data_IF_451158985937
#
_entry.id   IF_451158985937
#
_cell.length_a   1.000
_cell.length_b   1.000
_cell.length_c   1.000
_cell.angle_alpha   90.00
_cell.angle_beta   90.00
_cell.angle_gamma   90.00
#
_symmetry.space_group_name_H-M   'P 1'
#
loop_
_entity.id
_entity.type
_entity.pdbx_description
1 polymer ?
#
# COMPACT_ATOMS: atom_id res chain seq x y z
N UNK A 1 -20.76 20.19 -14.07
CA UNK A 1 -19.78 20.13 -12.83
C UNK A 1 -18.82 20.48 -13.35
N UNK A 2 -17.70 20.90 -12.97
CA UNK A 2 -16.26 21.61 -12.86
C UNK A 2 -15.28 20.70 -12.06
N UNK A 3 -14.45 20.02 -12.15
CA UNK A 3 -13.94 19.56 -11.08
C UNK A 3 -12.82 20.24 -10.71
N UNK A 4 -12.52 20.35 -9.34
CA UNK A 4 -11.43 20.64 -8.68
C UNK A 4 -10.20 20.15 -7.99
N UNK A 5 -8.95 20.13 -7.77
CA UNK A 5 -8.22 19.39 -7.40
C UNK A 5 -7.15 20.35 -6.69
N UNK A 6 -6.30 19.33 -5.96
CA UNK A 6 -5.15 19.62 -5.15
C UNK A 6 -4.51 18.67 -5.09
N UNK A 7 -3.85 19.11 -5.25
CA UNK A 7 -1.92 18.14 -5.21
C UNK A 7 -1.06 18.00 -4.22
N UNK A 8 -0.36 17.65 -3.36
CA UNK A 8 0.35 18.03 -1.99
C UNK A 8 1.22 16.85 -2.12
N UNK A 9 2.58 17.22 -1.41
CA UNK A 9 3.44 15.77 -1.57
C UNK A 9 3.66 15.69 0.19
N UNK A 10 3.29 14.23 0.35
CA UNK A 10 3.58 13.63 1.66
C UNK A 10 3.80 12.06 1.64
N UNK A 11 4.17 11.49 2.59
CA UNK A 11 4.53 10.51 2.82
C UNK A 11 5.53 10.03 2.04
N UNK A 12 6.23 10.46 1.66
CA UNK A 12 7.09 10.30 0.10
C UNK A 12 6.62 10.25 -1.35
N UNK A 13 5.29 10.95 -1.38
CA UNK A 13 4.77 10.53 -2.74
C UNK A 13 3.84 11.63 -3.18
N UNK A 14 3.23 11.86 -4.55
CA UNK A 14 2.37 13.07 -4.62
C UNK A 14 1.02 12.37 -4.41
N UNK A 15 0.41 13.41 -3.79
CA UNK A 15 -1.38 13.35 -3.27
C UNK A 15 -2.10 13.83 -4.53
N UNK A 16 -2.99 13.13 -4.96
CA UNK A 16 -4.02 13.79 -5.81
C UNK A 16 -5.46 14.18 -5.40
N UNK A 17 -6.16 15.02 -4.81
CA UNK A 17 -7.47 14.92 -4.30
C UNK A 17 -8.07 15.83 -5.36
N UNK A 18 -9.22 14.88 -5.72
CA UNK A 18 -10.13 15.73 -6.76
C UNK A 18 -11.75 15.14 -6.67
N UNK A 19 -12.20 16.41 -6.76
CA UNK A 19 -13.90 16.82 -5.83
C UNK A 19 -14.29 17.64 -6.96
N UNK A 20 -15.71 17.57 -7.22
CA UNK A 20 -16.23 18.68 -7.95
C UNK A 20 -16.57 20.07 -7.16
N UNK A 21 -16.54 20.84 -8.06
CA UNK A 21 -16.49 21.76 -7.23
C UNK A 21 -18.56 22.12 -7.15
N UNK A 22 -17.50 22.66 -5.37
CA UNK A 22 -19.54 23.24 -5.00
C UNK A 22 -18.77 23.71 -3.24
N UNK A 23 -19.78 24.41 -2.54
CA UNK A 23 -19.54 25.24 -1.21
C UNK A 23 -18.46 24.59 -0.65
N UNK A 24 -17.66 25.76 0.15
CA UNK A 24 -16.64 24.99 0.74
C UNK A 24 -15.46 24.07 0.31
N UNK A 25 -15.11 24.30 -1.08
CA UNK A 25 -14.70 23.23 -1.83
C UNK A 25 -13.07 23.23 -1.21
N UNK A 26 -12.34 24.27 -1.34
CA UNK A 26 -11.63 24.84 -0.50
C UNK A 26 -10.95 24.62 0.53
N UNK A 27 -12.12 24.42 1.42
CA UNK A 27 -12.18 24.21 2.92
C UNK A 27 -11.82 22.85 3.03
N UNK A 28 -13.04 22.02 2.59
CA UNK A 28 -12.69 20.48 2.50
C UNK A 28 -11.41 19.86 2.24
N UNK A 29 -10.61 20.63 1.20
CA UNK A 29 -9.05 20.21 1.01
C UNK A 29 -8.23 20.82 2.24
N UNK A 30 -8.28 21.69 2.61
CA UNK A 30 -7.82 21.71 3.97
C UNK A 30 -7.95 20.76 5.23
N UNK A 31 -9.02 20.76 5.12
CA UNK A 31 -9.10 19.81 6.46
C UNK A 31 -8.87 18.21 5.76
N UNK A 32 -8.86 17.48 4.44
CA UNK A 32 -8.16 16.64 4.46
C UNK A 32 -6.79 16.50 4.48
N UNK A 33 -5.87 17.59 4.45
CA UNK A 33 -4.83 17.94 4.08
C UNK A 33 -4.17 17.70 5.23
N UNK A 34 -5.01 18.41 6.75
CA UNK A 34 -4.62 17.95 7.87
C UNK A 34 -4.87 16.35 8.57
N UNK A 35 -6.00 15.72 8.31
CA UNK A 35 -6.26 14.75 8.13
C UNK A 35 -4.62 13.82 8.31
N UNK A 36 -4.66 13.97 6.57
CA UNK A 36 -3.35 12.82 5.95
C UNK A 36 -1.93 13.37 6.71
N UNK A 37 -2.17 14.65 7.15
CA UNK A 37 -0.72 14.46 8.21
C UNK A 37 -1.04 14.28 9.72
N UNK A 38 -1.80 14.17 10.11
CA UNK A 38 -2.55 13.05 11.04
C UNK A 38 -2.49 11.78 11.32
N UNK A 39 -2.66 11.24 9.85
CA UNK A 39 -2.45 10.28 9.78
C UNK A 39 -0.73 9.63 9.35
N UNK A 40 0.07 10.45 9.01
CA UNK A 40 1.09 10.25 8.45
C UNK A 40 1.92 10.35 10.14
N UNK A 41 1.83 11.34 10.79
CA UNK A 41 2.55 11.09 12.36
C UNK A 41 1.83 10.03 12.94
N UNK A 42 0.57 9.52 12.93
CA UNK A 42 0.29 7.87 13.05
C UNK A 42 1.03 6.87 12.97
N UNK A 43 1.30 6.83 11.58
CA UNK A 43 1.09 5.21 11.05
C UNK A 43 3.28 5.14 10.60
N UNK A 44 3.71 6.29 10.49
CA UNK A 44 4.83 6.64 10.18
C UNK A 44 5.86 5.81 10.86
N UNK A 45 6.39 4.31 10.29
CA UNK A 45 7.89 4.14 10.91
C UNK A 45 9.42 4.27 10.51
N UNK A 46 9.36 5.76 9.89
CA UNK A 46 9.94 6.86 9.24
C UNK A 46 10.31 8.07 10.55
N UNK A 47 9.45 8.49 11.47
CA UNK A 47 9.24 9.88 12.51
C UNK A 47 8.65 9.15 13.44
N UNK A 48 10.26 8.90 14.49
CA UNK A 48 10.44 8.93 16.21
C UNK A 48 9.60 9.39 16.86
N UNK A 49 8.99 10.11 16.78
CA UNK A 49 7.48 10.74 17.56
C UNK A 49 6.23 10.13 17.24
N UNK A 50 6.32 9.65 15.87
CA UNK A 50 4.90 8.71 15.80
C UNK A 50 4.32 7.80 17.02
N UNK A 51 3.37 7.70 16.36
CA UNK A 51 2.84 6.69 17.55
C UNK A 51 2.82 5.28 17.06
N UNK A 52 2.96 4.82 15.96
CA UNK A 52 4.20 3.56 15.66
C UNK A 52 5.18 3.14 16.15
N UNK A 53 5.75 4.42 16.02
CA UNK A 53 6.86 3.67 16.44
C UNK A 53 7.36 3.91 18.01
N UNK A 54 6.18 4.67 19.16
CA UNK A 54 6.20 4.15 20.31
C UNK A 54 5.88 2.93 20.51
N UNK A 55 5.38 2.06 19.58
CA UNK A 55 5.31 0.77 19.69
C UNK A 55 6.73 -0.05 19.40
N UNK A 56 7.20 0.51 18.59
CA UNK A 56 8.33 -0.49 18.13
C UNK A 56 9.71 0.03 19.04
N UNK A 57 10.03 1.50 19.76
CA UNK A 57 10.84 1.79 21.20
C UNK A 57 10.30 1.16 22.42
N UNK A 58 8.91 0.37 22.32
CA UNK A 58 8.40 -0.30 23.49
C UNK A 58 8.46 -2.20 23.50
N UNK A 59 9.53 -2.53 22.16
CA UNK A 59 9.47 -4.01 21.99
C UNK A 59 10.26 -4.39 22.90
N UNK A 60 9.78 -5.42 23.42
CA UNK A 60 10.39 -6.29 24.48
C UNK A 60 10.21 -5.87 26.09
N UNK A 61 9.42 -4.25 25.83
CA UNK A 61 9.28 -4.06 27.14
C UNK A 61 8.06 -3.94 27.90
N UNK A 62 7.14 -3.58 26.66
CA UNK A 62 5.58 -3.25 27.55
C UNK A 62 4.78 -3.04 26.70
N UNK A 63 3.46 -3.28 26.66
CA UNK A 63 2.18 -2.94 25.46
C UNK A 63 2.07 -1.68 26.10
N UNK A 64 1.07 -0.94 24.41
CA UNK A 64 1.46 0.19 24.59
C UNK A 64 0.10 0.47 23.48
N UNK A 65 -0.75 1.42 24.40
CA UNK A 65 -2.66 1.47 24.30
C UNK A 65 -1.89 2.71 22.62
N UNK A 66 -3.04 2.31 21.51
CA UNK A 66 -2.72 3.27 20.72
C UNK A 66 -4.04 3.51 20.18
N UNK A 67 -4.48 4.33 19.39
CA UNK A 67 -5.11 5.02 18.55
C UNK A 67 -6.13 3.80 17.55
N UNK A 68 -7.34 3.50 18.43
CA UNK A 68 -8.01 2.74 17.02
C UNK A 68 -7.52 2.57 15.89
N UNK A 69 -7.94 3.58 14.50
CA UNK A 69 -7.21 3.24 13.62
C UNK A 69 -5.66 2.69 12.96
N UNK A 70 -4.92 3.11 14.35
CA UNK A 70 -3.57 2.42 14.05
C UNK A 70 -3.52 0.93 14.80
N UNK A 71 -4.53 0.19 15.81
CA UNK A 71 -5.27 -0.49 15.94
C UNK A 71 -5.15 -1.69 15.12
N UNK A 72 -6.56 -0.85 14.29
CA UNK A 72 -7.15 -2.02 13.58
C UNK A 72 -6.44 -2.09 12.42
N UNK A 73 -5.13 -1.41 12.08
CA UNK A 73 -4.49 -1.62 10.97
C UNK A 73 -3.40 -2.54 11.13
N UNK A 74 -2.70 -2.63 12.17
CA UNK A 74 -2.03 -3.84 12.83
C UNK A 74 -2.62 -4.70 12.74
N UNK A 75 -4.11 -4.82 13.36
CA UNK A 75 -4.59 -6.29 13.51
C UNK A 75 -5.01 -6.97 11.93
N UNK A 76 -5.41 -6.06 10.83
CA UNK A 76 -5.48 -6.19 9.76
C UNK A 76 -4.38 -6.84 9.48
N UNK A 77 -2.96 -6.20 9.22
CA UNK A 77 -1.67 -6.75 8.65
C UNK A 77 -1.23 -7.99 9.32
N UNK A 78 -1.31 -8.14 10.64
CA UNK A 78 -0.99 -9.28 11.27
C UNK A 78 -1.55 -10.48 10.91
N UNK A 79 -3.04 -10.51 10.98
CA UNK A 79 -4.07 -10.98 10.11
C UNK A 79 -3.44 -11.68 8.78
N UNK A 80 -3.31 -10.90 7.64
CA UNK A 80 -2.48 -11.45 6.65
C UNK A 80 -1.51 -11.21 6.40
N UNK A 81 -0.03 -11.57 7.65
CA UNK A 81 0.89 -11.34 7.50
C UNK A 81 1.11 -12.92 7.84
N UNK A 82 -0.15 -13.75 9.07
CA UNK A 82 0.16 -14.83 8.94
C UNK A 82 -0.62 -15.72 8.28
N UNK A 83 -1.21 -15.50 6.98
CA UNK A 83 -1.67 -15.89 5.78
C UNK A 83 -0.96 -16.68 5.29
N UNK A 84 -1.45 -18.29 4.40
CA UNK A 84 -0.55 -19.18 3.87
C UNK A 84 -0.20 -18.38 2.89
N UNK A 85 1.35 -18.83 2.48
CA UNK A 85 2.16 -18.46 1.33
C UNK A 85 2.17 -16.87 1.31
N UNK A 86 1.69 -15.74 2.13
CA UNK A 86 2.12 -14.43 2.04
C UNK A 86 3.24 -14.04 2.31
N UNK A 87 3.56 -13.03 0.97
CA UNK A 87 4.59 -12.09 1.34
C UNK A 87 4.22 -10.93 2.31
N UNK A 88 2.91 -10.35 2.55
CA UNK A 88 2.84 -9.93 3.34
C UNK A 88 3.38 -10.03 4.56
N UNK A 89 4.69 -9.38 5.28
CA UNK A 89 4.66 -9.23 6.83
C UNK A 89 4.61 -7.88 7.64
N UNK A 90 3.83 -7.37 8.11
CA UNK A 90 4.34 -6.16 9.25
C UNK A 90 5.52 -6.23 10.07
N UNK A 91 5.62 -7.41 10.38
CA UNK A 91 7.02 -7.47 11.20
C UNK A 91 8.30 -7.36 10.99
N UNK A 92 8.01 -7.04 9.34
CA UNK A 92 9.62 -7.00 8.30
C UNK A 92 10.62 -5.48 8.72
N UNK A 93 10.44 -4.32 9.27
CA UNK A 93 10.62 -3.58 9.98
C UNK A 93 12.25 -3.36 10.30
N UNK A 94 12.60 -4.51 10.87
CA UNK A 94 14.13 -4.90 10.87
C UNK A 94 14.69 -4.77 9.61
N UNK A 95 14.29 -5.87 8.74
CA UNK A 95 15.05 -5.90 7.28
C UNK A 95 14.87 -4.53 6.70
N UNK A 96 13.31 -4.32 6.64
CA UNK A 96 13.56 -2.77 6.25
C UNK A 96 14.72 -1.52 6.52
N UNK A 97 14.57 -1.41 7.50
CA UNK A 97 15.94 -0.87 8.22
C UNK A 97 17.12 -1.27 8.02
N UNK A 98 17.42 -2.07 7.30
CA UNK A 98 18.86 -2.63 6.81
C UNK A 98 19.18 -2.23 6.02
N UNK A 99 18.11 -2.78 4.91
CA UNK A 99 18.27 -2.61 3.58
C UNK A 99 18.43 -1.17 3.08
N UNK A 100 17.56 0.22 4.00
CA UNK A 100 16.90 1.10 3.29
C UNK A 100 16.64 1.55 2.01
N UNK A 101 16.15 0.38 1.41
CA UNK A 101 15.78 0.94 -0.08
C UNK A 101 14.93 2.29 -0.52
N UNK A 102 15.52 2.84 -1.15
CA UNK A 102 15.11 3.92 -1.55
C UNK A 102 15.00 5.60 -0.70
N UNK A 103 16.11 5.04 0.35
CA UNK A 103 16.47 6.39 1.22
C UNK A 103 17.80 6.45 0.39
N UNK A 104 18.26 7.55 0.91
CA UNK A 104 19.83 8.24 0.97
C UNK A 104 21.03 7.32 1.29
N UNK A 105 20.87 6.31 1.92
CA UNK A 105 21.60 5.70 3.01
C UNK A 105 21.33 3.95 2.79
N UNK A 106 20.89 3.76 1.71
CA UNK A 106 20.42 2.55 0.92
C UNK A 106 21.70 1.40 1.01
N UNK A 107 22.02 0.72 1.42
CA UNK A 107 23.04 -0.49 1.58
C UNK A 107 22.47 -1.93 1.05
N UNK A 108 23.12 -2.81 0.96
CA UNK A 108 23.15 -4.13 1.02
C UNK A 108 23.86 -4.73 2.66
N UNK A 109 22.96 -5.01 3.00
CA UNK A 109 23.32 -5.73 4.71
C UNK A 109 24.16 -7.08 4.13
N UNK A 110 24.59 -7.77 5.50
CA UNK A 110 25.44 -9.19 5.58
C UNK A 110 24.63 -9.89 5.63
N UNK A 111 24.87 -10.97 5.09
CA UNK A 111 23.67 -12.58 5.73
C UNK A 111 23.95 -12.88 7.00
N UNK A 112 24.80 -12.41 7.87
CA UNK A 112 24.70 -12.78 9.14
C UNK A 112 23.95 -11.68 9.65
N UNK A 113 23.68 -10.39 9.10
CA UNK A 113 22.90 -9.10 9.67
C UNK A 113 21.35 -9.91 9.24
N UNK A 114 20.96 -10.55 8.13
CA UNK A 114 19.83 -11.03 7.42
C UNK A 114 19.76 -12.03 8.25
N UNK A 115 20.26 -13.24 8.50
CA UNK A 115 19.99 -13.94 9.28
C UNK A 115 19.64 -13.86 11.07
N UNK A 116 20.52 -12.75 11.51
CA UNK A 116 20.01 -12.30 12.98
C UNK A 116 18.43 -11.36 13.26
N UNK A 117 18.61 -10.87 12.10
CA UNK A 117 16.83 -10.33 11.94
C UNK A 117 15.65 -10.81 11.81
N UNK A 118 16.16 -11.88 10.82
CA UNK A 118 15.16 -12.80 11.02
C UNK A 118 14.37 -13.73 11.99
N UNK A 119 14.93 -13.60 12.80
CA UNK A 119 14.57 -14.26 14.55
C UNK A 119 13.66 -13.31 14.81
N UNK A 120 13.43 -12.04 14.55
CA UNK A 120 12.31 -11.38 15.14
C UNK A 120 11.40 -10.55 14.56
N UNK A 121 11.35 -10.91 13.24
CA UNK A 121 10.48 -10.57 11.96
C UNK A 121 9.09 -11.42 12.33
N UNK A 122 8.32 -12.43 12.90
CA UNK A 122 7.67 -13.45 13.01
C UNK A 122 6.88 -12.98 13.39
N UNK A 123 5.45 -12.76 12.46
CA UNK A 123 4.37 -12.01 13.00
C UNK A 123 3.44 -12.41 14.36
N UNK A 124 3.79 -13.42 14.52
CA UNK A 124 3.86 -14.35 16.09
C UNK A 124 3.93 -13.32 17.41
N UNK A 125 4.87 -12.99 17.40
CA UNK A 125 5.34 -12.09 18.45
C UNK A 125 4.47 -10.39 18.53
N UNK A 126 3.32 -10.34 17.91
CA UNK A 126 2.92 -8.90 18.01
C UNK A 126 1.43 -9.71 18.48
N UNK A 127 1.30 -9.18 19.98
CA UNK A 127 0.51 -9.33 20.92
C UNK A 127 -0.43 -8.36 20.72
N UNK A 128 -1.65 -8.59 20.70
CA UNK A 128 -3.08 -7.74 20.75
C UNK A 128 -4.18 -7.73 21.32
N UNK A 129 -4.58 -6.51 22.43
CA UNK A 129 -5.34 -6.63 23.40
C UNK A 129 -6.77 -5.43 22.56
N UNK A 130 -7.62 -6.36 22.06
CA UNK A 130 -9.04 -6.01 21.81
C UNK A 130 -10.01 -5.07 22.67
N UNK A 131 -9.64 -5.05 24.22
CA UNK A 131 -10.66 -4.53 24.75
C UNK A 131 -9.30 -2.81 25.41
N UNK A 132 -8.28 -3.02 25.24
CA UNK A 132 -7.46 -1.76 25.51
C UNK A 132 -7.07 -1.16 24.65
N UNK A 133 -6.98 -1.59 23.26
CA UNK A 133 -6.79 -1.37 22.07
C UNK A 133 -5.29 -1.05 22.27
N UNK A 134 -4.43 -2.22 22.76
CA UNK A 134 -2.95 -2.31 22.71
C UNK A 134 -2.04 -3.53 22.37
N UNK A 135 -0.80 -2.76 21.64
CA UNK A 135 -0.37 -3.56 20.80
C UNK A 135 1.19 -3.84 21.57
N UNK A 136 1.64 -5.25 22.02
CA UNK A 136 2.70 -5.39 22.39
C UNK A 136 3.93 -6.28 21.50
N UNK A 137 4.68 -5.77 21.24
CA UNK A 137 5.78 -6.85 21.06
C UNK A 137 7.08 -7.52 21.66
N UNK A 138 6.89 -8.90 21.41
CA UNK A 138 7.28 -10.09 22.65
C UNK A 138 8.85 -9.81 22.48
N UNK A 139 9.81 -9.35 21.40
CA UNK A 139 10.95 -9.77 21.25
C UNK A 139 11.46 -8.27 21.07
N UNK A 140 13.13 -8.26 21.62
CA UNK A 140 13.36 -6.54 21.72
C UNK A 140 13.86 -6.84 20.04
N UNK A 141 13.98 -5.63 19.93
CA UNK A 141 14.43 -4.76 18.90
C UNK A 141 13.69 -5.24 17.40
N UNK A 142 12.08 -5.58 17.77
CA UNK A 142 11.34 -5.86 16.74
C UNK A 142 10.56 -4.53 16.61
N UNK A 143 10.09 -4.38 14.78
CA UNK A 143 9.70 -3.13 14.48
C UNK A 143 8.70 -3.86 13.61
N UNK A 144 7.34 -2.92 13.77
CA UNK A 144 6.63 -2.94 12.70
C UNK A 144 6.66 -2.02 11.98
N UNK A 145 6.28 -2.26 10.61
CA UNK A 145 6.38 -1.43 9.48
C UNK A 145 5.38 -1.43 8.43
N UNK A 146 4.16 -0.30 8.84
CA UNK A 146 2.94 -0.59 7.66
C UNK A 146 3.31 0.23 6.36
N UNK A 147 4.33 0.21 5.76
CA UNK A 147 4.20 0.86 4.28
C UNK A 147 3.46 0.43 2.95
N UNK A 148 3.60 -0.98 3.76
CA UNK A 148 2.21 -2.16 2.43
C UNK A 148 1.07 -1.57 2.98
N UNK A 149 0.65 -0.91 3.72
CA UNK A 149 -0.92 -1.03 3.81
C UNK A 149 -1.53 0.76 4.22
N UNK A 150 -1.03 1.41 4.65
CA UNK A 150 -0.94 2.07 5.45
C UNK A 150 -1.85 3.23 4.30
N UNK A 151 -1.18 3.98 3.04
CA UNK A 151 -1.71 4.25 1.91
C UNK A 151 -3.27 4.02 1.82
N UNK A 152 -3.32 2.85 1.64
CA UNK A 152 -4.77 2.22 1.38
C UNK A 152 -6.08 2.69 2.01
N UNK A 153 -5.19 1.91 3.39
CA UNK A 153 -6.07 2.56 4.75
C UNK A 153 -6.52 4.05 4.74
N UNK A 154 -5.38 4.63 4.16
CA UNK A 154 -5.44 6.12 4.96
C UNK A 154 -6.54 6.75 3.34
N UNK A 155 -6.29 6.33 2.79
CA UNK A 155 -7.42 6.56 0.96
C UNK A 155 -8.50 6.02 1.73
N UNK A 156 -8.93 4.78 2.22
CA UNK A 156 -10.32 4.96 2.94
C UNK A 156 -11.10 4.85 3.67
N UNK A 157 -10.28 6.09 4.43
CA UNK A 157 -10.48 6.86 5.74
C UNK A 157 -11.03 8.12 5.23
N UNK A 158 -9.79 8.78 4.58
CA UNK A 158 -10.28 10.24 3.86
C UNK A 158 -11.44 9.73 3.04
N UNK A 159 -11.85 8.87 2.35
CA UNK A 159 -13.21 8.34 1.23
C UNK A 159 -14.09 8.56 2.58
N UNK A 160 -14.34 7.84 3.11
CA UNK A 160 -15.23 7.70 4.36
C UNK A 160 -15.61 8.73 5.00
N UNK A 161 -14.36 10.35 5.19
CA UNK A 161 -14.31 11.49 5.84
C UNK A 161 -15.50 12.21 4.59
N UNK A 162 -15.22 12.22 3.66
CA UNK A 162 -15.77 13.30 2.57
C UNK A 162 -17.43 12.63 2.23
N UNK A 163 -17.31 11.54 2.36
CA UNK A 163 -18.97 10.65 2.56
C UNK A 163 -19.40 11.29 3.42
N UNK A 164 -18.82 11.47 4.71
CA UNK A 164 -19.39 12.02 5.86
C UNK A 164 -20.14 13.55 6.03
N UNK A 165 -19.27 13.97 5.22
CA UNK A 165 -19.58 15.56 5.23
C UNK A 165 -20.52 15.77 3.92
N UNK A 166 -21.00 14.53 3.35
CA UNK A 166 -21.89 14.76 2.11
C UNK A 166 -21.84 14.92 0.39
N UNK A 167 -19.71 14.35 0.68
CA UNK A 167 -19.35 14.75 -0.62
C UNK A 167 -19.54 13.11 -1.55
N UNK A 168 -20.25 13.25 -2.59
CA UNK A 168 -21.05 11.64 -3.28
C UNK A 168 -19.97 11.65 -4.39
N UNK A 169 -19.25 11.63 -4.78
CA UNK A 169 -18.30 11.98 -5.73
C UNK A 169 -17.21 12.60 -5.74
N UNK A 170 -15.95 12.07 -5.97
CA UNK A 170 -14.29 12.58 -6.19
C UNK A 170 -13.40 11.14 -6.95
N UNK A 171 -11.94 11.42 -6.41
CA UNK A 171 -11.06 10.52 -6.19
C UNK A 171 -9.74 11.11 -5.68
N UNK A 172 -9.27 10.09 -4.76
CA UNK A 172 -7.79 10.21 -3.97
C UNK A 172 -7.06 9.13 -4.89
N UNK A 173 -5.79 10.01 -4.70
CA UNK A 173 -4.64 9.40 -5.09
C UNK A 173 -3.44 9.39 -4.41
N UNK A 174 -3.22 8.09 -3.59
CA UNK A 174 -2.09 8.87 -2.58
C UNK A 174 -1.05 7.55 -3.24
N UNK A 175 -0.02 8.65 -4.35
CA UNK A 175 0.82 7.67 -4.77
C UNK A 175 0.75 6.59 -6.10
N UNK A 176 -0.21 6.25 -6.49
CA UNK A 176 -0.55 5.35 -7.28
C UNK A 176 -1.74 4.35 -6.91
N UNK A 177 -1.92 4.76 -5.20
CA UNK A 177 -3.44 4.50 -5.08
C UNK A 177 -4.49 4.82 -4.97
N UNK A 178 -5.29 4.22 -5.86
CA UNK A 178 -6.38 5.56 -6.56
C UNK A 178 -7.54 4.99 -5.84
N UNK A 179 -8.29 5.72 -5.42
CA UNK A 179 -9.76 5.23 -4.94
C UNK A 179 -10.71 6.21 -5.66
N UNK A 180 -11.47 5.68 -5.92
CA UNK A 180 -12.87 6.97 -6.74
C UNK A 180 -14.05 6.38 -5.55
N UNK A 181 -14.76 6.97 -5.43
CA UNK A 181 -16.17 7.47 -4.98
C UNK A 181 -17.56 8.04 -5.78
N UNK A 182 -18.77 7.50 -6.28
CA UNK A 182 -19.45 7.97 -6.77
C UNK A 182 -18.91 8.06 -8.20
N UNK A 183 -20.36 8.64 -9.18
CA UNK A 183 -20.05 9.12 -10.43
C UNK A 183 -19.16 10.26 -10.74
N UNK A 184 -18.31 9.36 -12.56
CA UNK A 184 -17.71 10.74 -12.97
C UNK A 184 -18.86 11.41 -13.75
N UNK A 185 -19.30 12.37 -13.04
CA UNK A 185 -20.09 13.35 -13.60
C UNK A 185 -19.98 14.10 -15.31
N UNK A 186 -18.57 14.09 -15.15
CA UNK A 186 -17.96 14.73 -16.46
C UNK A 186 -18.07 13.67 -17.45
N UNK A 187 -17.89 12.26 -17.48
CA UNK A 187 -18.22 11.13 -18.21
C UNK A 187 -19.50 10.50 -18.94
N UNK A 188 -19.86 10.34 -19.80
CA UNK A 188 -21.10 10.38 -20.28
C UNK A 188 -21.67 8.81 -19.72
N UNK A 189 -20.56 7.56 -19.28
CA UNK A 189 -20.71 6.14 -18.80
C UNK A 189 -20.49 6.66 -17.41
N UNK A 190 -21.04 7.57 -16.49
CA UNK A 190 -20.64 7.78 -15.63
C UNK A 190 -18.95 7.25 -14.78
N UNK A 191 -18.86 6.92 -15.75
CA UNK A 191 -17.17 5.80 -14.78
C UNK A 191 -16.01 6.45 -15.09
N UNK A 192 -15.14 6.86 -13.86
CA UNK A 192 -13.90 7.42 -14.33
C UNK A 192 -12.62 6.23 -14.94
N UNK A 193 -11.64 7.37 -15.77
CA UNK A 193 -10.63 6.43 -16.33
C UNK A 193 -9.27 6.67 -15.38
N UNK A 194 -8.94 5.18 -15.12
CA UNK A 194 -7.49 5.07 -14.31
C UNK A 194 -6.76 4.37 -15.56
N UNK A 195 -5.44 5.14 -15.46
CA UNK A 195 -4.47 4.65 -16.10
C UNK A 195 -3.56 3.84 -15.31
N UNK A 196 -2.95 2.36 -16.20
CA UNK A 196 -2.65 1.53 -15.42
C UNK A 196 -1.05 1.56 -16.03
N UNK A 197 -0.21 2.22 -15.12
CA UNK A 197 1.18 2.57 -15.47
C UNK A 197 1.95 1.24 -16.22
N UNK A 198 2.30 1.28 -17.41
CA UNK A 198 3.65 0.79 -18.12
C UNK A 198 4.64 0.56 -17.28
N UNK A 199 5.22 -0.54 -16.96
CA UNK A 199 6.31 -0.80 -15.79
C UNK A 199 7.79 -0.67 -16.38
N UNK A 200 7.52 -1.05 -18.32
CA UNK A 200 8.69 -0.64 -18.62
C UNK A 200 9.04 0.47 -19.67
N UNK A 201 8.04 1.92 -19.12
CA UNK A 201 8.03 3.11 -19.71
C UNK A 201 7.98 3.85 -18.49
N UNK A 202 8.44 5.28 -18.91
CA UNK A 202 8.43 6.74 -18.36
C UNK A 202 6.95 6.85 -17.33
N UNK A 203 6.69 7.42 -16.53
CA UNK A 203 5.54 8.14 -15.68
C UNK A 203 4.50 8.90 -16.74
N UNK A 204 3.62 8.14 -16.86
CA UNK A 204 2.22 8.56 -17.73
C UNK A 204 2.31 8.10 -19.00
N UNK A 205 2.89 7.14 -19.42
CA UNK A 205 2.35 5.86 -20.54
C UNK A 205 1.65 4.67 -19.70
N UNK A 206 0.70 3.89 -20.63
CA UNK A 206 -0.06 3.58 -20.35
C UNK A 206 -0.21 2.05 -20.80
N UNK A 207 -0.46 1.16 -19.89
CA UNK A 207 -0.54 -0.44 -20.68
C UNK A 207 -2.08 -0.34 -21.08
N UNK A 208 -3.37 0.20 -20.69
CA UNK A 208 -4.22 0.87 -20.97
C UNK A 208 -5.08 1.51 -20.17
N UNK A 209 -6.06 1.77 -19.77
CA UNK A 209 -7.04 2.53 -19.14
C UNK A 209 -8.49 1.54 -18.52
N UNK A 210 -9.03 1.50 -16.99
CA UNK A 210 -9.84 1.07 -16.43
C UNK A 210 -11.00 1.69 -16.62
N UNK A 211 -12.28 1.41 -16.63
CA UNK A 211 -13.33 2.12 -16.49
C UNK A 211 -14.03 1.29 -15.28
N UNK A 212 -13.54 2.66 -13.98
CA UNK A 212 -13.71 2.10 -12.35
C UNK A 212 -14.90 3.01 -11.69
N UNK A 213 -15.89 2.41 -10.80
CA UNK A 213 -16.61 3.19 -9.94
C UNK A 213 -16.99 2.75 -8.91
N UNK A 214 -16.91 3.68 -7.50
CA UNK A 214 -16.80 2.82 -6.72
C UNK A 214 -15.71 2.29 -6.15
N UNK A 215 -14.51 2.26 -6.47
CA UNK A 215 -13.45 0.97 -6.39
C UNK A 215 -12.24 1.90 -6.30
N UNK A 216 -11.07 1.01 -6.13
CA UNK A 216 -9.66 1.07 -5.85
C UNK A 216 -8.89 0.25 -7.01
N UNK A 217 -7.75 1.29 -7.32
CA UNK A 217 -7.02 0.68 -8.28
C UNK A 217 -5.57 0.47 -7.63
N UNK A 218 -4.98 -0.25 -7.24
CA UNK A 218 -3.80 0.04 -6.58
C UNK A 218 -2.74 -0.75 -7.32
N UNK A 219 -1.36 -0.50 -7.32
CA UNK A 219 -0.13 -1.02 -7.96
C UNK A 219 0.70 -0.60 -7.39
N UNK A 220 1.26 -2.99 -6.82
CA UNK A 220 2.54 -2.65 -6.80
C UNK A 220 3.62 -3.10 -7.83
N UNK A 221 4.85 -2.66 -7.90
CA UNK A 221 5.58 -2.84 -8.93
C UNK A 221 7.67 -2.50 -8.55
N UNK A 222 8.08 -3.11 -8.91
CA UNK A 222 9.63 -3.56 -8.62
C UNK A 222 10.48 -2.35 -9.40
N UNK A 223 9.61 -1.05 -9.59
CA UNK A 223 10.41 -0.10 -10.67
C UNK A 223 10.09 1.46 -10.08
N UNK A 224 9.46 1.11 -8.72
CA UNK A 224 8.90 2.75 -8.12
C UNK A 224 10.62 3.03 -6.69
N UNK A 225 10.63 1.43 -6.45
CA UNK A 225 12.24 2.11 -5.55
C UNK A 225 13.03 1.17 -5.59
N UNK A 226 14.47 1.39 -6.10
CA UNK A 226 15.42 0.24 -6.23
C UNK A 226 16.97 1.32 -5.82
N UNK A 227 17.67 0.53 -5.90
CA UNK A 227 19.08 0.53 -5.09
C UNK A 227 20.06 -0.37 -6.10
N UNK A 228 21.15 0.17 -6.87
CA UNK A 228 22.49 -0.23 -7.27
C UNK A 228 23.60 -0.61 -6.20
N UNK A 229 23.56 -1.57 -5.96
CA UNK A 229 24.76 -2.13 -4.78
C UNK A 229 26.67 -2.08 -5.39
N UNK A 230 27.18 -2.20 -4.55
CA UNK A 230 28.56 -1.77 -5.27
C UNK A 230 28.91 -2.81 -5.85
N UNK A 231 28.07 -4.02 -5.90
CA UNK A 231 28.49 -5.37 -6.33
C UNK A 231 27.51 -5.30 -8.20
N UNK A 232 27.17 -4.13 -8.25
CA UNK A 232 26.44 -3.69 -9.79
C UNK A 232 24.88 -4.76 -9.54
N UNK A 233 24.66 -4.93 -8.86
CA UNK A 233 23.14 -5.83 -8.69
C UNK A 233 22.57 -4.58 -8.53
N UNK A 234 21.07 -4.65 -8.66
CA UNK A 234 19.93 -4.01 -8.75
C UNK A 234 18.99 -4.31 -7.89
N UNK A 235 18.60 -3.93 -6.62
CA UNK A 235 17.99 -4.47 -5.57
C UNK A 235 16.96 -3.58 -5.51
N UNK A 236 14.82 -3.85 -4.96
CA UNK A 236 14.25 -3.32 -5.50
C UNK A 236 13.47 -3.93 -4.20
N UNK A 237 12.55 -2.46 -3.49
CA UNK A 237 12.49 -2.54 -2.13
C UNK A 237 11.17 -3.58 -1.67
N UNK A 238 10.64 -4.28 -2.45
CA UNK A 238 9.60 -5.55 -2.29
C UNK A 238 10.44 -6.55 -1.96
N UNK A 239 10.50 -7.09 -0.69
CA UNK A 239 11.06 -8.15 0.20
C UNK A 239 10.64 -9.35 0.51
N UNK A 240 11.10 -10.33 0.45
CA UNK A 240 10.68 -12.08 1.14
C UNK A 240 10.52 -11.56 2.16
N UNK A 241 9.44 -12.08 2.85
CA UNK A 241 10.42 -11.81 4.71
C UNK A 241 10.69 -13.17 5.32
N UNK A 242 10.83 -14.56 4.47
CA UNK A 242 11.51 -15.29 4.62
C UNK A 242 13.05 -15.34 4.47
N UNK A 243 13.22 -14.67 3.51
CA UNK A 243 15.21 -14.71 2.92
C UNK A 243 15.44 -13.31 3.50
N UNK A 244 14.42 -12.35 3.89
CA UNK A 244 15.36 -11.04 4.17
C UNK A 244 15.74 -10.29 2.96
N UNK A 245 15.60 -11.10 1.57
CA UNK A 245 16.31 -10.29 0.33
C UNK A 245 14.84 -9.58 -0.46
N UNK A 246 15.58 -8.92 -1.52
CA UNK A 246 14.23 -8.83 -2.49
C UNK A 246 14.07 -9.92 -3.32
N UNK A 247 12.87 -9.99 -3.66
CA UNK A 247 11.43 -10.76 -3.87
C UNK A 247 12.47 -11.45 -5.44
N UNK A 248 13.07 -12.43 -6.19
CA UNK A 248 13.38 -12.88 -7.54
C UNK A 248 11.71 -13.12 -7.79
N UNK A 249 11.61 -12.23 -8.82
CA UNK A 249 10.08 -12.71 -9.48
C UNK A 249 10.03 -12.18 -11.27
N UNK A 250 9.30 -12.80 -11.73
CA UNK A 250 9.17 -12.04 -13.45
C UNK A 250 8.14 -11.19 -13.45
N UNK A 251 7.62 -10.84 -11.97
CA UNK A 251 6.39 -9.63 -12.22
C UNK A 251 7.05 -8.60 -12.45
N UNK A 252 6.68 -7.31 -13.35
CA UNK A 252 7.26 -6.04 -13.04
C UNK A 252 6.25 -4.83 -12.34
N UNK A 253 5.06 -6.00 -12.54
CA UNK A 253 3.77 -4.87 -11.72
C UNK A 253 2.72 -5.62 -11.61
N UNK A 254 2.05 -5.52 -10.46
CA UNK A 254 0.87 -6.34 -10.30
C UNK A 254 0.27 -5.23 -9.66
N UNK A 255 -1.49 -4.84 -10.57
CA UNK A 255 -2.40 -4.06 -9.99
C UNK A 255 -3.75 -4.78 -9.50
N UNK A 256 -4.45 -4.20 -8.25
CA UNK A 256 -5.62 -5.09 -7.51
C UNK A 256 -6.90 -4.17 -7.93
N UNK A 257 -8.02 -4.24 -8.37
CA UNK A 257 -9.31 -3.66 -8.10
C UNK A 257 -9.62 -4.66 -7.01
N UNK A 258 -10.29 -3.44 -5.92
CA UNK A 258 -11.05 -4.24 -5.12
C UNK A 258 -11.85 -2.56 -4.88
N UNK A 259 -12.68 -3.55 -3.83
CA UNK A 259 -13.73 -2.18 -2.88
C UNK A 259 -12.84 -1.25 -2.09
N UNK A 260 -12.30 -1.79 -1.52
CA UNK A 260 -11.37 -0.67 -0.09
C UNK A 260 -10.00 -0.71 -0.84
N UNK A 261 -9.38 0.21 -0.58
CA UNK A 261 -7.81 0.16 -1.13
C UNK A 261 -7.05 -0.80 -0.51
N UNK A 262 -7.12 -0.74 0.86
CA UNK A 262 -6.40 -1.36 1.30
C UNK A 262 -6.86 -2.75 1.35
N UNK A 263 -7.66 -3.43 0.94
CA UNK A 263 -7.59 -4.60 0.26
C UNK A 263 -6.36 -4.74 -0.81
N UNK A 264 -6.97 -3.63 -1.58
CA UNK A 264 -5.65 -3.46 -2.98
C UNK A 264 -4.09 -3.52 -3.11
N UNK A 265 -3.82 -3.33 -1.14
CA UNK A 265 -2.15 -3.32 -1.01
C UNK A 265 -1.90 -4.25 -0.45
N UNK A 266 -3.19 -4.81 0.38
CA UNK A 266 -2.93 -6.76 1.26
C UNK A 266 -2.71 -7.47 -0.12
N UNK A 267 -3.56 -7.21 -1.09
CA UNK A 267 -3.47 -8.29 -2.15
C UNK A 267 -2.57 -8.36 -3.00
N UNK A 268 -1.89 -6.92 -3.44
CA UNK A 268 -0.40 -7.12 -4.13
C UNK A 268 0.77 -7.35 -3.40
N UNK A 269 0.63 -7.04 -2.33
CA UNK A 269 1.73 -7.20 -1.43
C UNK A 269 2.01 -8.57 -1.11
N UNK A 270 0.72 -9.63 -0.80
CA UNK A 270 0.67 -10.89 -0.54
C UNK A 270 0.77 -11.57 -1.59
N UNK A 271 0.86 -11.40 -2.93
CA UNK A 271 0.87 -12.35 -4.15
C UNK A 271 1.99 -11.48 -4.78
N UNK A 272 2.60 -10.83 -4.62
CA UNK A 272 4.03 -10.18 -5.48
C UNK A 272 4.87 -11.07 -5.83
N UNK A 273 5.11 -12.22 -5.37
CA UNK A 273 6.46 -13.47 -5.18
C UNK A 273 5.89 -14.65 -5.55
N UNK A 274 4.25 -14.81 -6.05
CA UNK A 274 4.18 -15.64 -6.27
C UNK A 274 4.16 -16.24 -8.04
N UNK A 275 4.05 -17.53 -8.65
CA UNK A 275 3.85 -17.23 -10.21
C UNK A 275 2.55 -16.98 -10.58
N UNK A 276 2.64 -16.37 -11.48
CA UNK A 276 1.76 -16.08 -12.54
C UNK A 276 0.02 -16.88 -12.23
N UNK A 277 0.27 -18.26 -12.75
CA UNK A 277 -0.74 -18.94 -12.41
C UNK A 277 -0.88 -18.78 -10.79
N UNK A 278 -0.06 -18.43 -9.79
CA UNK A 278 -0.98 -18.81 -8.52
C UNK A 278 -1.76 -17.46 -8.26
N UNK A 279 -1.64 -16.59 -9.35
CA UNK A 279 -2.02 -15.39 -8.98
C UNK A 279 -3.02 -15.13 -9.30
N UNK A 280 -3.45 -15.67 -10.90
CA UNK A 280 -4.10 -15.67 -11.78
C UNK A 280 -5.51 -16.54 -10.83
N UNK A 281 -5.01 -17.83 -10.92
CA UNK A 281 -6.08 -18.65 -9.70
C UNK A 281 -6.63 -18.13 -8.19
N UNK A 282 -5.99 -17.42 -7.84
CA UNK A 282 -5.99 -16.75 -6.89
C UNK A 282 -7.39 -15.74 -6.88
N UNK A 283 -6.97 -14.65 -7.90
CA UNK A 283 -7.53 -13.75 -8.27
C UNK A 283 -8.96 -14.01 -8.64
N UNK A 284 -9.29 -15.61 -9.78
CA UNK A 284 -10.18 -16.05 -9.81
C UNK A 284 -11.61 -16.82 -8.55
N UNK A 285 -10.65 -17.35 -7.52
CA UNK A 285 -10.61 -17.76 -6.22
C UNK A 285 -11.55 -16.74 -5.63
N UNK A 286 -11.59 -15.42 -5.63
CA UNK A 286 -11.56 -14.36 -4.54
C UNK A 286 -12.78 -12.98 -5.68
N UNK A 287 -13.81 -13.38 -5.33
CA UNK A 287 -14.73 -12.59 -5.74
C UNK A 287 -14.69 -10.83 -5.75
N UNK A 288 -14.00 -10.80 -4.22
CA UNK A 288 -14.05 -9.46 -4.20
C UNK A 288 -12.98 -8.66 -4.91
N UNK A 289 -12.10 -9.32 -5.68
CA UNK A 289 -11.04 -8.47 -6.55
C UNK A 289 -10.56 -9.35 -7.63
N UNK A 290 -10.25 -8.13 -8.50
CA UNK A 290 -9.64 -8.53 -9.72
C UNK A 290 -8.50 -7.74 -10.06
N UNK A 291 -7.40 -8.28 -11.43
CA UNK A 291 -6.31 -7.85 -11.43
C UNK A 291 -5.56 -7.85 -12.32
N UNK A 292 -4.49 -7.52 -12.46
CA UNK A 292 -3.57 -7.37 -14.03
C UNK A 292 -1.99 -7.36 -13.17
N UNK A 293 -1.43 -8.50 -14.11
CA UNK A 293 -0.44 -8.77 -14.13
C UNK A 293 0.79 -8.14 -15.69
N UNK A 294 1.55 -7.14 -15.09
CA UNK A 294 2.99 -7.57 -15.92
C UNK A 294 3.88 -7.90 -15.66
N UNK A 295 4.78 -8.39 -16.80
CA UNK A 295 5.77 -8.90 -16.71
C UNK A 295 7.01 -8.27 -16.84
N UNK A 296 8.36 -8.72 -16.70
CA UNK A 296 9.17 -8.03 -16.92
C UNK A 296 9.91 -7.78 -18.44
N UNK A 297 9.40 -8.55 -19.01
CA UNK A 297 9.61 -8.96 -20.82
C UNK A 297 8.32 -8.48 -21.23
N UNK A 298 7.47 -7.90 -20.59
CA UNK A 298 6.53 -6.78 -20.99
C UNK A 298 5.00 -7.92 -21.27
N UNK A 299 5.10 -8.86 -21.02
CA UNK A 299 3.44 -9.89 -21.20
C UNK A 299 2.38 -9.21 -20.01
N UNK A 300 1.28 -9.23 -20.51
CA UNK A 300 0.21 -8.49 -19.05
C UNK A 300 -0.94 -9.77 -19.12
N UNK A 301 -1.15 -10.35 -18.33
CA UNK A 301 -2.65 -10.96 -18.11
C UNK A 301 -3.18 -10.73 -17.22
N UNK A 302 -5.05 -10.53 -17.33
CA UNK A 302 -5.97 -9.97 -17.19
C UNK A 302 -6.78 -10.99 -16.39
N UNK A 303 -7.17 -10.85 -14.88
CA UNK A 303 -8.40 -11.60 -14.04
C UNK A 303 -9.76 -11.33 -15.49
N UNK A 304 -10.98 -12.19 -15.09
CA UNK A 304 -11.69 -12.23 -16.33
C UNK A 304 -12.32 -11.41 -15.97
N UNK A 305 -12.80 -11.17 -14.96
CA UNK A 305 -13.68 -9.62 -14.58
C UNK A 305 -13.07 -8.39 -14.53
N UNK A 306 -11.90 -7.98 -15.05
CA UNK A 306 -11.74 -7.12 -16.00
C UNK A 306 -11.38 -6.13 -16.85
N UNK A 307 -11.45 -7.50 -17.58
CA UNK A 307 -12.14 -7.29 -19.65
C UNK A 307 -12.53 -6.28 -19.92
N UNK A 308 -14.01 -6.70 -19.31
CA UNK A 308 -15.12 -5.65 -19.61
C UNK A 308 -14.99 -3.74 -19.15
N UNK A 309 -13.55 -3.76 -18.25
CA UNK A 309 -13.64 -2.17 -17.69
C UNK A 309 -12.60 -1.96 -18.65
N UNK A 310 -11.39 -2.95 -19.10
CA UNK A 310 -10.72 -1.99 -20.08
C UNK A 310 -10.71 -2.00 -20.86
N UNK A 311 -10.33 -0.33 -21.55
CA UNK A 311 -10.72 0.43 -22.70
C UNK A 311 -9.09 1.06 -23.37
N UNK A 312 -9.02 1.06 -24.40
CA UNK A 312 -7.80 1.46 -25.32
C UNK A 312 -7.13 2.98 -24.48
#
# INVERSE_FOLDING_TARGET
>A
MQLKSRTIKLMGASIDIVLYDQENVERIFDDVVILLEMYKDRFSANDDDSELMKINHNAGIKPVVVHRDLYELIRLGKIHSLAPQSLLNIAVGPIIQAWRIGFSDARVPTDDEIQALLKITDPNYIELNDSKKSVYLTKENMEINLGALAKGYIADLIVNYLKNLGINSGLINLGGNVVTFGPALHNNDFHWRIGIQDPTKSRGNHICILRIHDESVVTSGIYERKYTGIDGKTYHHILDPKTGYPVETEIAGLTILSKLSVDGEIWTTRLFGQSIETIMNTLEEIPEIEGIVVTVDGKVYYSKGILDRVIE
#
